data_IF_562423175269
#
_entry.id   IF_562423175269
#
_cell.length_a   1.000
_cell.length_b   1.000
_cell.length_c   1.000
_cell.angle_alpha   90.00
_cell.angle_beta   90.00
_cell.angle_gamma   90.00
#
_symmetry.space_group_name_H-M   'P 1'
#
loop_
_entity.id
_entity.type
_entity.pdbx_description
1 polymer ?
#
# COMPACT_ATOMS: atom_id res chain seq x y z
N UNK A 1 10.86 -12.31 -4.89
CA UNK A 1 10.81 -11.03 -4.28
C UNK A 1 9.47 -11.24 -3.30
N UNK A 2 9.35 -11.05 -1.86
CA UNK A 2 7.93 -10.90 -1.25
C UNK A 2 7.39 -9.43 -1.66
N UNK A 3 5.96 -9.43 -2.10
CA UNK A 3 5.55 -8.16 -1.77
C UNK A 3 5.83 -7.28 -0.34
N UNK A 4 6.27 -5.73 -0.76
CA UNK A 4 6.69 -4.86 -0.04
C UNK A 4 8.14 -5.01 0.52
N UNK A 5 8.93 -5.81 -0.02
CA UNK A 5 10.09 -5.41 0.33
C UNK A 5 11.10 -4.45 -0.46
N UNK A 6 10.45 -4.04 -1.80
CA UNK A 6 10.81 -3.23 -2.84
C UNK A 6 10.19 -2.07 -3.41
N UNK A 7 8.90 -2.53 -3.39
CA UNK A 7 7.54 -2.24 -3.82
C UNK A 7 6.28 -1.63 -2.88
N UNK A 8 6.87 -1.42 -1.09
CA UNK A 8 6.18 -0.96 0.12
C UNK A 8 5.65 -0.01 -0.46
N UNK A 9 5.83 1.06 -0.85
CA UNK A 9 5.04 2.66 -1.00
C UNK A 9 3.92 2.67 -2.36
N UNK A 10 4.38 1.85 -3.20
CA UNK A 10 3.49 1.59 -4.82
C UNK A 10 2.14 0.81 -4.68
N UNK A 11 2.81 -0.29 -3.45
CA UNK A 11 1.47 -1.27 -3.16
C UNK A 11 0.19 -0.24 -1.93
N UNK A 12 1.11 0.23 -1.61
CA UNK A 12 0.18 0.93 -0.15
C UNK A 12 -0.33 2.27 -0.82
N UNK A 13 -0.27 2.84 -2.00
CA UNK A 13 -0.46 3.68 -2.91
C UNK A 13 -2.03 2.93 -3.27
N UNK A 14 -1.37 1.71 -4.23
CA UNK A 14 -2.53 0.70 -5.11
C UNK A 14 -3.75 0.84 -4.03
N UNK A 15 -3.65 0.26 -2.92
CA UNK A 15 -4.55 0.07 -1.48
C UNK A 15 -5.59 1.83 -1.39
N UNK A 16 -4.94 2.80 -1.67
CA UNK A 16 -5.62 4.07 -1.46
C UNK A 16 -6.31 3.97 -2.39
N UNK A 17 -5.68 3.98 -3.74
CA UNK A 17 -6.63 4.26 -4.94
C UNK A 17 -8.16 3.17 -5.46
N UNK A 18 -7.31 1.95 -4.23
CA UNK A 18 -8.68 1.31 -4.61
C UNK A 18 -9.88 1.18 -3.66
N UNK A 19 -9.68 1.67 -2.28
CA UNK A 19 -10.29 2.10 -1.52
C UNK A 19 -11.30 3.06 -1.63
N UNK A 20 -10.43 4.48 -2.56
CA UNK A 20 -11.18 5.43 -3.22
C UNK A 20 -12.32 5.33 -4.38
N UNK A 21 -11.64 3.95 -4.75
CA UNK A 21 -12.75 4.11 -6.06
C UNK A 21 -14.16 3.01 -5.81
N UNK A 22 -13.75 2.66 -4.64
CA UNK A 22 -14.82 1.72 -4.08
C UNK A 22 -14.86 0.65 -4.04
N UNK A 23 -13.47 -0.18 -4.94
CA UNK A 23 -13.15 -1.12 -5.32
C UNK A 23 -13.41 -2.50 -4.31
N UNK A 24 -14.13 -3.67 -4.50
CA UNK A 24 -14.58 -4.59 -3.74
C UNK A 24 -14.46 -5.89 -4.25
N UNK A 25 -13.72 -6.16 -5.30
CA UNK A 25 -13.37 -7.52 -5.74
C UNK A 25 -12.13 -7.56 -5.31
N UNK A 26 -11.38 -8.68 -6.20
CA UNK A 26 -10.09 -9.68 -5.72
C UNK A 26 -8.81 -8.73 -6.14
N UNK A 27 -7.99 -9.12 -5.55
CA UNK A 27 -6.31 -8.25 -5.69
C UNK A 27 -6.01 -9.64 -6.12
N UNK A 28 -5.17 -9.89 -7.23
CA UNK A 28 -4.47 -11.28 -7.81
C UNK A 28 -2.82 -10.77 -7.42
N UNK A 29 -2.30 -11.92 -6.35
CA UNK A 29 -0.48 -11.89 -6.42
C UNK A 29 -0.12 -12.90 -7.53
N UNK A 30 0.74 -12.19 -8.03
CA UNK A 30 1.77 -12.52 -9.16
C UNK A 30 3.10 -12.49 -8.49
N UNK A 31 3.76 -13.40 -8.41
CA UNK A 31 5.11 -13.68 -7.31
C UNK A 31 5.70 -15.16 -7.82
N UNK A 32 7.16 -15.28 -8.52
CA UNK A 32 8.08 -15.52 -8.45
C UNK A 32 8.82 -15.55 -7.64
N UNK A 33 8.81 -16.59 -6.55
CA UNK A 33 10.02 -16.94 -5.57
C UNK A 33 11.01 -17.60 -6.22
N UNK A 34 12.53 -17.08 -6.21
CA UNK A 34 13.62 -17.36 -6.93
C UNK A 34 14.25 -18.54 -6.49
N UNK A 35 14.53 -18.33 -4.74
CA UNK A 35 15.69 -19.55 -3.82
C UNK A 35 14.84 -19.47 -2.46
N UNK A 36 13.28 -19.01 -2.33
CA UNK A 36 12.43 -19.33 -1.07
C UNK A 36 11.77 -20.17 -1.40
N UNK A 37 11.27 -20.52 -0.58
CA UNK A 37 10.04 -21.61 -0.51
C UNK A 37 8.76 -20.72 -0.99
N UNK A 38 7.79 -21.67 -1.56
CA UNK A 38 7.03 -20.64 -2.73
C UNK A 38 5.55 -20.40 -2.04
N UNK A 39 5.18 -21.37 -1.59
CA UNK A 39 4.14 -21.34 -0.70
C UNK A 39 4.27 -20.35 0.66
N UNK A 40 5.30 -20.30 1.38
CA UNK A 40 5.66 -19.40 2.46
C UNK A 40 5.86 -18.08 2.08
N UNK A 41 6.31 -17.88 0.65
CA UNK A 41 6.52 -16.90 0.00
C UNK A 41 5.13 -15.71 -0.23
N UNK A 42 4.66 -16.96 -0.58
CA UNK A 42 3.17 -16.49 -1.05
C UNK A 42 2.08 -15.67 0.73
N UNK A 43 2.68 -16.45 1.45
CA UNK A 43 1.59 -16.61 2.72
C UNK A 43 1.99 -15.41 3.36
N UNK A 44 3.47 -14.78 3.35
CA UNK A 44 4.24 -13.79 3.61
C UNK A 44 3.93 -12.68 3.06
N UNK A 45 3.39 -12.67 1.66
CA UNK A 45 3.10 -11.83 0.89
C UNK A 45 1.63 -11.06 1.12
N UNK A 46 1.33 -11.93 1.35
CA UNK A 46 -0.39 -11.95 1.85
C UNK A 46 -0.85 -10.71 3.21
N UNK A 47 0.47 -11.51 4.20
CA UNK A 47 0.14 -11.27 4.98
C UNK A 47 0.74 -9.35 5.63
N UNK A 48 1.51 -9.25 4.46
CA UNK A 48 2.36 -8.36 4.35
C UNK A 48 1.23 -7.39 3.52
N UNK A 49 0.70 -7.82 2.58
CA UNK A 49 -0.37 -6.83 1.88
C UNK A 49 -1.60 -6.31 2.84
N UNK A 50 -2.10 -7.42 3.60
CA UNK A 50 -3.28 -7.15 4.59
C UNK A 50 -2.49 -6.52 5.54
N UNK A 51 -1.32 -6.13 6.22
CA UNK A 51 -1.08 -5.23 7.56
C UNK A 51 -0.56 -3.85 6.48
N UNK A 52 -0.68 -3.54 5.47
CA UNK A 52 0.06 -2.44 4.28
C UNK A 52 -1.57 -1.63 4.53
N UNK A 53 -2.59 -2.55 3.63
CA UNK A 53 -4.03 -2.25 3.09
C UNK A 53 -4.92 -1.88 5.11
N UNK A 54 -4.44 -2.36 5.93
CA UNK A 54 -4.91 -1.92 7.54
C UNK A 54 -4.27 -0.79 7.72
N UNK A 55 -3.39 -0.61 7.39
CA UNK A 55 -2.44 0.54 8.22
C UNK A 55 -2.62 1.85 6.74
N UNK A 56 -3.08 1.74 5.34
CA UNK A 56 -3.26 2.49 4.84
C UNK A 56 -4.66 3.34 5.28
N UNK A 57 -5.59 2.05 5.98
CA UNK A 57 -7.40 2.54 6.10
C UNK A 57 -7.53 3.60 7.42
N UNK A 58 -6.27 3.06 8.18
CA UNK A 58 -6.07 3.72 9.63
C UNK A 58 -5.75 5.41 9.17
N UNK A 59 -5.27 5.53 7.78
CA UNK A 59 -4.54 6.86 7.61
C UNK A 59 -5.97 7.90 6.34
N UNK A 60 -6.60 6.78 6.08
CA UNK A 60 -6.99 7.12 4.17
C UNK A 60 -7.73 8.17 4.44
N UNK A 61 -8.77 8.72 6.09
CA UNK A 61 -9.23 9.56 5.79
C UNK A 61 -8.22 10.98 5.42
N UNK A 62 -7.01 11.22 6.29
CA UNK A 62 -6.06 12.22 6.62
C UNK A 62 -5.24 12.00 5.26
N UNK A 63 -5.12 10.99 4.52
CA UNK A 63 -4.39 11.36 2.92
C UNK A 63 -5.53 11.80 2.06
N UNK A 64 -6.96 11.77 2.41
CA UNK A 64 -8.18 12.01 1.62
C UNK A 64 -7.93 13.63 1.83
N UNK A 65 -8.18 13.90 2.70
CA UNK A 65 -8.43 15.26 3.60
C UNK A 65 -7.09 16.13 2.47
N UNK A 66 -6.03 15.88 2.64
CA UNK A 66 -4.91 16.10 2.24
C UNK A 66 -4.94 16.23 0.67
N UNK A 67 -4.96 15.22 0.04
CA UNK A 67 -5.07 15.16 -1.48
C UNK A 67 -6.02 16.19 -2.63
N UNK A 68 -7.13 16.10 -1.71
CA UNK A 68 -8.57 17.25 -2.36
C UNK A 68 -8.02 18.68 -1.42
N UNK A 69 -7.60 18.70 -1.25
CA UNK A 69 -7.17 20.35 -0.60
C UNK A 69 -6.81 21.22 -1.59
N UNK A 70 -7.13 22.58 -2.04
CA UNK A 70 -7.35 23.29 -3.13
C UNK A 70 -5.82 23.48 -3.34
N UNK A 71 -4.94 23.86 -2.50
CA UNK A 71 -3.08 23.28 -3.07
C UNK A 71 -3.00 22.40 -2.07
N UNK A 72 -1.93 21.83 -2.41
CA UNK A 72 -0.03 22.23 -2.04
C UNK A 72 0.93 21.36 -2.54
N UNK A 73 1.38 21.83 -2.55
CA UNK A 73 3.25 21.07 -2.59
C UNK A 73 2.88 19.38 -2.16
N UNK A 74 3.02 18.51 -2.76
CA UNK A 74 3.07 17.23 -2.38
C UNK A 74 4.27 16.57 -1.72
N UNK A 75 5.21 17.49 -1.71
CA UNK A 75 6.33 17.25 -0.64
C UNK A 75 6.16 17.21 0.66
N UNK A 76 5.04 17.95 1.40
CA UNK A 76 4.51 18.37 2.70
C UNK A 76 3.69 17.00 2.91
N UNK A 77 3.35 15.92 2.16
CA UNK A 77 2.44 14.94 2.14
C UNK A 77 4.12 14.12 2.47
N UNK A 78 4.93 14.16 1.83
CA UNK A 78 5.83 13.07 2.43
C UNK A 78 6.42 13.40 3.26
N UNK A 79 7.02 14.51 3.97
CA UNK A 79 7.15 14.90 5.22
C UNK A 79 6.26 14.28 6.06
N UNK A 80 4.88 14.56 5.98
CA UNK A 80 3.58 14.15 7.11
C UNK A 80 4.19 12.53 7.08
N UNK A 81 3.92 11.67 5.94
CA UNK A 81 3.99 10.37 5.97
C UNK A 81 5.22 9.77 6.58
N UNK A 82 6.52 10.22 6.49
CA UNK A 82 7.51 9.74 6.82
C UNK A 82 8.53 10.47 7.97
N UNK A 83 7.57 11.46 8.89
CA UNK A 83 7.86 12.36 10.36
C UNK A 83 9.36 13.00 9.76
N UNK A 84 9.75 13.55 8.60
CA UNK A 84 10.89 14.48 8.39
C UNK A 84 10.81 15.66 8.09
#
# INVERSE_FOLDING_TARGET
>A
MMVGTDNFYETVEVFYWLKRFNYDRWCGLDLMPKNEDSIEACRVSINAMTIMYNKMLELYDKITEFIDSEREDVTEIFKLIFKI
#
